data_IF_774720474038
#
_entry.id   IF_774720474038
#
_cell.length_a   1.000
_cell.length_b   1.000
_cell.length_c   1.000
_cell.angle_alpha   90.00
_cell.angle_beta   90.00
_cell.angle_gamma   90.00
#
_symmetry.space_group_name_H-M   'P 1'
#
loop_
_entity.id
_entity.type
_entity.pdbx_description
1 polymer ?
#
# COMPACT_ATOMS: atom_id res chain seq x y z
N UNK A 1 -6.47 -18.51 17.12
CA UNK A 1 -7.96 -18.13 18.17
C UNK A 1 -8.16 -17.19 18.19
N UNK A 2 -9.31 -16.27 18.43
CA UNK A 2 -9.37 -15.15 17.85
C UNK A 2 -9.04 -13.94 19.14
N UNK A 3 -8.33 -12.79 18.51
CA UNK A 3 -8.42 -11.13 18.79
C UNK A 3 -8.99 -10.65 18.25
N UNK A 4 -9.74 -9.53 18.90
CA UNK A 4 -9.95 -8.22 18.37
C UNK A 4 -10.56 -7.46 17.41
N UNK A 5 -12.06 -8.04 17.98
CA UNK A 5 -13.38 -6.58 17.77
C UNK A 5 -12.95 -5.92 18.19
N UNK A 6 -12.79 -4.19 17.59
CA UNK A 6 -12.78 -2.88 17.88
C UNK A 6 -13.87 -2.61 18.59
N UNK A 7 -14.95 -2.58 19.52
CA UNK A 7 -15.88 -1.99 19.87
C UNK A 7 -15.79 -0.63 20.38
N UNK A 8 -16.48 0.30 19.32
CA UNK A 8 -16.71 1.47 19.71
C UNK A 8 -17.39 1.36 20.89
N UNK A 9 -17.25 2.74 21.20
CA UNK A 9 -17.88 2.76 22.93
C UNK A 9 -18.97 3.65 22.81
N UNK A 10 -20.03 4.27 22.65
CA UNK A 10 -21.23 4.53 22.27
C UNK A 10 -21.49 4.98 23.27
N UNK A 11 -21.72 6.08 24.21
CA UNK A 11 -22.43 7.04 26.06
C UNK A 11 -24.00 6.36 25.51
N UNK A 12 -24.58 5.86 26.81
CA UNK A 12 -25.98 5.83 26.61
C UNK A 12 -26.85 7.51 26.49
N UNK A 13 -28.09 7.22 25.88
CA UNK A 13 -29.08 8.20 26.09
C UNK A 13 -29.64 8.66 27.54
N UNK A 14 -29.51 10.13 27.07
CA UNK A 14 -30.72 10.57 28.68
C UNK A 14 -31.78 10.38 28.56
N UNK A 15 -32.39 9.40 29.84
CA UNK A 15 -33.90 9.64 29.30
C UNK A 15 -34.77 10.67 29.88
N UNK A 16 -35.47 11.12 28.82
CA UNK A 16 -36.43 12.12 28.96
C UNK A 16 -37.58 11.46 27.92
N UNK A 17 -38.30 11.70 29.06
CA UNK A 17 -39.72 10.76 28.76
C UNK A 17 -41.24 11.80 28.02
N UNK A 18 -41.39 11.58 27.26
CA UNK A 18 -42.19 12.28 26.28
C UNK A 18 -42.97 11.57 25.15
N UNK A 19 -44.22 10.98 25.12
CA UNK A 19 -45.43 10.60 24.13
C UNK A 19 -45.21 9.52 23.19
N UNK A 20 -45.16 8.29 23.73
CA UNK A 20 -45.24 6.89 23.18
C UNK A 20 -46.93 6.50 22.32
N UNK A 21 -47.50 7.34 21.93
CA UNK A 21 -49.06 7.24 21.43
C UNK A 21 -48.82 7.12 19.99
N UNK A 22 -48.67 8.13 19.50
CA UNK A 22 -48.87 8.08 17.70
C UNK A 22 -47.32 7.31 17.37
N UNK A 23 -45.91 7.18 18.25
CA UNK A 23 -44.83 6.57 17.45
C UNK A 23 -45.05 4.83 17.01
N UNK A 24 -45.80 4.43 17.79
CA UNK A 24 -46.39 2.77 17.60
C UNK A 24 -47.18 2.51 16.50
N UNK A 25 -47.82 2.98 16.07
CA UNK A 25 -48.93 3.02 14.74
C UNK A 25 -47.69 3.48 13.80
N UNK A 26 -47.19 4.05 13.72
CA UNK A 26 -46.20 4.48 12.08
C UNK A 26 -45.32 3.45 12.23
N UNK A 27 -44.23 2.97 13.22
CA UNK A 27 -43.60 2.17 13.18
C UNK A 27 -43.98 0.87 12.75
N UNK A 28 -45.00 0.48 13.07
CA UNK A 28 -45.88 -1.16 12.65
C UNK A 28 -45.98 -0.70 11.22
N UNK A 29 -46.21 0.51 10.54
CA UNK A 29 -47.01 0.60 8.97
C UNK A 29 -45.80 1.03 8.50
N UNK A 30 -44.50 1.04 8.77
CA UNK A 30 -43.27 0.89 7.67
C UNK A 30 -42.82 -0.68 7.78
N UNK A 31 -43.00 -1.42 9.17
CA UNK A 31 -43.07 -2.59 8.57
C UNK A 31 -43.93 -3.58 8.14
N UNK A 32 -45.08 -3.07 7.98
CA UNK A 32 -46.19 -3.93 6.91
C UNK A 32 -45.76 -3.32 5.75
N UNK A 33 -45.66 -1.88 5.48
CA UNK A 33 -45.46 -1.74 4.35
C UNK A 33 -44.27 -2.65 3.80
N UNK A 34 -42.71 -2.82 4.53
CA UNK A 34 -41.71 -3.22 3.91
C UNK A 34 -41.97 -5.00 3.57
N UNK A 35 -43.06 -5.68 4.38
CA UNK A 35 -43.52 -7.10 4.16
C UNK A 35 -44.47 -7.27 2.96
N UNK A 36 -44.91 -5.82 2.83
CA UNK A 36 -45.58 -6.04 1.53
C UNK A 36 -45.18 -6.01 0.52
N UNK A 37 -44.28 -5.26 0.62
CA UNK A 37 -43.09 -4.94 -0.61
C UNK A 37 -42.32 -6.01 -1.27
N UNK A 38 -41.83 -6.65 0.28
CA UNK A 38 -40.98 -7.72 -0.06
C UNK A 38 -41.78 -8.95 -0.92
N UNK A 39 -43.30 -8.74 -0.85
CA UNK A 39 -44.11 -10.21 -0.62
C UNK A 39 -44.55 -9.63 -2.34
N UNK A 40 -44.75 -8.24 -2.92
CA UNK A 40 -44.70 -7.78 -4.20
C UNK A 40 -43.95 -8.14 -5.01
N UNK A 41 -41.89 -7.14 -4.65
CA UNK A 41 -41.14 -8.14 -5.59
C UNK A 41 -40.44 -9.10 -5.68
N UNK A 42 -41.04 -10.17 -4.76
CA UNK A 42 -40.99 -11.86 -4.30
C UNK A 42 -39.47 -11.79 -3.98
N UNK A 43 -38.92 -10.64 -2.99
CA UNK A 43 -37.92 -10.98 -2.49
C UNK A 43 -38.10 -11.31 -1.22
N UNK A 44 -37.30 -12.51 -0.21
CA UNK A 44 -38.02 -12.66 1.36
C UNK A 44 -37.54 -11.55 2.16
N UNK A 45 -38.07 -11.60 3.21
CA UNK A 45 -38.20 -10.78 4.28
C UNK A 45 -36.79 -10.84 4.89
N UNK A 46 -36.41 -10.03 5.33
CA UNK A 46 -34.96 -9.80 5.93
C UNK A 46 -35.44 -9.33 7.28
N UNK A 47 -34.92 -10.50 8.64
CA UNK A 47 -35.57 -10.11 9.73
C UNK A 47 -34.62 -8.72 10.28
N UNK A 48 -33.50 -8.48 9.88
CA UNK A 48 -32.75 -6.97 10.52
C UNK A 48 -33.41 -6.29 10.13
N UNK A 49 -33.38 -6.17 8.85
CA UNK A 49 -34.16 -4.86 8.13
C UNK A 49 -35.87 -4.82 8.97
N UNK A 50 -36.43 -5.77 9.43
CA UNK A 50 -37.94 -5.62 10.17
C UNK A 50 -37.63 -5.21 11.71
N UNK A 51 -36.21 -6.18 12.50
CA UNK A 51 -35.97 -5.38 13.80
C UNK A 51 -35.48 -3.62 13.41
N UNK A 52 -34.99 -3.58 12.65
CA UNK A 52 -34.56 -1.93 12.43
C UNK A 52 -35.61 -1.11 12.35
N UNK A 53 -36.46 -1.12 11.70
CA UNK A 53 -37.70 -0.72 11.15
C UNK A 53 -38.70 -0.18 12.52
N UNK A 54 -39.00 -1.70 13.30
CA UNK A 54 -40.09 -1.86 14.03
C UNK A 54 -39.23 -0.81 15.73
N UNK A 55 -37.81 -1.43 16.00
CA UNK A 55 -37.18 -0.87 17.02
C UNK A 55 -36.65 0.36 16.85
N UNK A 56 -37.48 1.24 15.61
CA UNK A 56 -36.34 2.87 15.14
C UNK A 56 -34.79 2.78 15.48
N UNK A 57 -34.47 2.22 14.82
CA UNK A 57 -32.73 1.15 14.98
C UNK A 57 -32.29 2.59 13.84
N UNK A 58 -31.01 3.25 14.13
CA UNK A 58 -30.50 3.96 13.78
C UNK A 58 -29.16 3.41 12.85
N UNK A 59 -29.56 2.61 12.81
CA UNK A 59 -28.62 1.50 11.95
C UNK A 59 -29.55 0.54 11.17
N UNK A 60 -29.36 0.95 9.99
CA UNK A 60 -30.55 -0.39 9.53
C UNK A 60 -28.87 -1.76 8.13
N UNK A 61 -29.04 -2.83 8.55
CA UNK A 61 -27.61 -3.85 8.10
C UNK A 61 -28.72 -5.16 7.78
N UNK A 62 -29.03 -5.08 6.53
CA UNK A 62 -29.81 -6.41 6.13
C UNK A 62 -28.40 -7.45 6.17
N UNK A 63 -28.85 -8.43 6.60
CA UNK A 63 -27.98 -9.65 6.80
C UNK A 63 -28.12 -10.66 5.28
N UNK A 64 -29.44 -10.39 4.36
CA UNK A 64 -28.79 -10.97 3.06
C UNK A 64 -27.48 -10.01 1.64
N UNK A 65 -27.35 -10.46 0.78
CA UNK A 65 -26.84 -9.62 0.02
C UNK A 65 -27.36 -8.97 -0.69
N UNK A 66 -26.92 -7.57 -1.23
CA UNK A 66 -27.59 -6.68 -1.84
C UNK A 66 -27.48 -7.40 -3.25
N UNK A 67 -28.01 -7.91 -3.94
CA UNK A 67 -28.56 -8.68 -5.17
C UNK A 67 -29.08 -7.65 -6.07
N UNK A 68 -29.39 -7.86 -7.63
CA UNK A 68 -30.29 -7.19 -8.16
C UNK A 68 -31.92 -7.03 -7.86
N UNK A 69 -31.99 -6.10 -7.71
CA UNK A 69 -33.90 -5.96 -6.96
C UNK A 69 -33.87 -6.04 -5.56
N UNK A 70 -32.74 -6.20 -4.37
CA UNK A 70 -33.21 -6.40 -3.69
C UNK A 70 -33.39 -4.78 -2.61
N UNK A 71 -33.51 -3.79 -3.39
CA UNK A 71 -33.30 -2.64 -2.72
C UNK A 71 -35.23 -2.26 -3.14
N UNK A 72 -35.75 -3.19 -3.61
CA UNK A 72 -37.01 -2.23 -4.17
C UNK A 72 -38.14 -2.56 -2.87
N UNK A 73 -37.84 -3.56 -2.08
CA UNK A 73 -38.74 -3.76 -0.41
C UNK A 73 -38.56 -2.23 -0.07
N UNK A 74 -37.53 -2.01 0.52
CA UNK A 74 -37.15 -0.46 0.61
C UNK A 74 -37.86 0.61 0.23
N UNK A 75 -38.61 0.45 -0.90
CA UNK A 75 -38.68 1.76 -2.03
C UNK A 75 -39.77 2.53 -1.19
N UNK A 76 -39.77 3.81 -1.12
CA UNK A 76 -40.82 4.80 -0.15
C UNK A 76 -40.48 4.33 1.14
N UNK A 77 -40.27 3.44 1.49
CA UNK A 77 -39.69 3.32 3.26
C UNK A 77 -38.56 4.33 3.49
N UNK A 78 -37.39 4.74 2.86
CA UNK A 78 -36.56 5.20 3.18
C UNK A 78 -36.82 6.34 2.39
N UNK A 79 -37.55 6.81 1.97
CA UNK A 79 -38.03 8.14 1.15
C UNK A 79 -38.52 8.87 2.63
N UNK A 80 -39.10 8.87 3.42
CA UNK A 80 -40.17 8.66 4.77
C UNK A 80 -38.79 8.64 5.61
N UNK A 81 -38.73 8.18 5.99
CA UNK A 81 -37.43 7.44 7.37
C UNK A 81 -36.72 8.69 7.66
N UNK A 82 -37.39 9.25 9.00
CA UNK A 82 -36.52 10.26 9.77
C UNK A 82 -35.29 9.45 10.74
N UNK A 83 -35.86 8.07 11.12
CA UNK A 83 -34.74 7.48 12.32
C UNK A 83 -33.81 6.93 11.96
N UNK A 84 -33.66 6.09 10.71
CA UNK A 84 -32.24 5.71 9.91
C UNK A 84 -31.19 6.69 9.55
N UNK A 85 -30.24 6.65 10.39
CA UNK A 85 -28.74 7.34 10.02
C UNK A 85 -28.23 6.31 9.42
N UNK A 86 -28.25 5.55 9.63
CA UNK A 86 -26.85 4.75 8.84
C UNK A 86 -27.26 3.61 7.84
N UNK A 87 -27.10 3.84 6.81
CA UNK A 87 -27.56 2.48 5.54
C UNK A 87 -26.46 1.73 5.10
N UNK A 88 -26.15 0.66 5.64
CA UNK A 88 -25.36 -0.10 5.24
C UNK A 88 -25.54 -1.63 4.94
N UNK A 89 -25.35 -1.30 3.25
CA UNK A 89 -25.47 -2.07 1.90
C UNK A 89 -24.25 -2.82 1.49
N UNK A 90 -23.15 -3.20 2.47
CA UNK A 90 -22.44 -3.89 2.13
C UNK A 90 -22.65 -5.22 1.31
N UNK A 91 -22.06 -5.52 0.10
CA UNK A 91 -21.88 -7.32 -0.45
C UNK A 91 -21.87 -8.15 0.34
N UNK A 92 -22.65 -9.21 0.63
CA UNK A 92 -22.10 -10.33 1.65
C UNK A 92 -21.00 -11.13 1.26
N UNK A 93 -20.17 -11.14 2.32
CA UNK A 93 -18.77 -11.87 2.31
C UNK A 93 -19.14 -13.23 2.60
N UNK A 94 -20.26 -13.80 2.69
CA UNK A 94 -20.41 -15.29 2.83
C UNK A 94 -20.48 -16.08 1.72
N UNK A 95 -20.08 -16.11 0.53
CA UNK A 95 -20.13 -16.53 -0.72
C UNK A 95 -19.01 -15.97 -1.41
N UNK A 96 -17.78 -16.29 -1.24
CA UNK A 96 -16.48 -16.22 -2.19
C UNK A 96 -16.19 -15.64 -3.34
N UNK A 97 -17.23 -15.09 -4.00
CA UNK A 97 -17.18 -14.64 -5.14
C UNK A 97 -17.20 -13.17 -4.78
N UNK A 98 -16.96 -12.22 -5.53
CA UNK A 98 -16.91 -10.60 -5.66
C UNK A 98 -17.91 -10.22 -6.59
N UNK A 99 -18.47 -9.58 -6.46
CA UNK A 99 -19.77 -9.16 -6.90
C UNK A 99 -19.32 -8.87 -8.78
N UNK A 100 -19.66 -9.14 -9.79
CA UNK A 100 -19.08 -8.43 -10.58
C UNK A 100 -19.83 -7.15 -11.10
N UNK A 101 -18.75 -7.00 -11.83
CA UNK A 101 -19.27 -5.25 -11.86
C UNK A 101 -20.17 -5.05 -12.62
N UNK A 102 -21.15 -3.95 -12.42
CA UNK A 102 -22.33 -3.90 -12.68
C UNK A 102 -23.46 -4.12 -12.04
N UNK A 103 -23.35 -5.22 -11.50
CA UNK A 103 -24.58 -5.64 -10.63
C UNK A 103 -25.24 -5.08 -9.61
N UNK A 104 -24.59 -4.27 -9.16
CA UNK A 104 -24.55 -3.28 -7.56
C UNK A 104 -25.76 -2.10 -8.71
N UNK A 105 -25.83 -1.72 -9.98
CA UNK A 105 -25.57 -0.65 -10.37
C UNK A 105 -27.55 -0.09 -10.40
N UNK A 106 -28.36 -1.05 -10.45
CA UNK A 106 -29.67 -0.71 -10.44
C UNK A 106 -30.07 -0.42 -9.16
N UNK A 107 -29.11 -1.36 -8.07
CA UNK A 107 -29.59 -0.75 -6.76
C UNK A 107 -29.37 0.38 -6.43
N UNK A 108 -28.06 0.87 -7.01
CA UNK A 108 -27.50 2.55 -6.78
C UNK A 108 -28.51 3.58 -7.38
N UNK A 109 -28.85 3.19 -8.71
CA UNK A 109 -30.36 3.94 -9.29
C UNK A 109 -31.43 3.79 -8.27
N UNK A 110 -31.58 2.88 -7.81
CA UNK A 110 -32.74 2.82 -7.07
C UNK A 110 -33.12 3.70 -5.85
N UNK A 111 -31.55 3.13 -5.25
CA UNK A 111 -30.96 3.88 -4.03
C UNK A 111 -31.12 5.67 -4.45
N UNK A 112 -30.95 5.95 -5.03
CA UNK A 112 -31.13 7.80 -5.83
C UNK A 112 -32.21 7.99 -5.61
N UNK A 113 -33.22 7.09 -5.93
CA UNK A 113 -34.48 7.96 -6.24
C UNK A 113 -35.12 7.96 -4.83
N UNK A 114 -34.98 6.87 -3.63
CA UNK A 114 -35.14 7.12 -2.45
C UNK A 114 -34.29 8.41 -1.33
N UNK A 115 -33.02 8.71 -1.85
CA UNK A 115 -32.32 9.51 -0.71
C UNK A 115 -32.62 10.77 -1.32
N UNK A 116 -32.86 11.12 -2.28
CA UNK A 116 -32.99 12.27 -2.97
C UNK A 116 -34.35 13.33 -2.26
N UNK A 117 -34.63 12.98 -1.41
CA UNK A 117 -35.78 13.04 -0.62
C UNK A 117 -35.34 12.99 0.82
N UNK A 118 -34.82 12.33 1.11
CA UNK A 118 -34.09 11.76 2.88
C UNK A 118 -33.36 12.83 3.21
N UNK A 119 -33.84 12.92 4.37
CA UNK A 119 -32.68 14.23 4.91
C UNK A 119 -32.16 13.48 6.45
N UNK A 120 -31.85 12.28 6.37
CA UNK A 120 -32.09 11.57 7.73
C UNK A 120 -30.50 11.00 7.53
N UNK A 121 -30.58 10.08 6.27
CA UNK A 121 -29.23 9.37 6.15
C UNK A 121 -27.85 10.12 6.29
N UNK A 122 -26.84 9.76 7.52
CA UNK A 122 -25.92 10.85 7.17
C UNK A 122 -24.46 9.64 7.05
N UNK A 123 -24.46 7.99 6.82
CA UNK A 123 -23.65 7.23 6.66
C UNK A 123 -24.37 6.39 5.73
N UNK A 124 -23.77 6.09 4.08
CA UNK A 124 -23.98 5.22 3.46
C UNK A 124 -23.27 4.23 3.33
N UNK A 125 -22.90 3.24 3.37
CA UNK A 125 -22.04 2.03 2.95
C UNK A 125 -22.51 0.80 1.67
N UNK A 126 -21.63 0.98 0.86
CA UNK A 126 -21.76 0.35 -0.54
C UNK A 126 -20.62 -0.72 -1.11
N UNK A 127 -20.16 -0.49 0.03
CA UNK A 127 -18.50 -1.22 -0.30
C UNK A 127 -19.19 -2.53 -0.89
N UNK A 128 -18.18 -3.60 -1.80
CA UNK A 128 -18.19 -4.45 -2.47
C UNK A 128 -19.60 -4.72 -3.01
N UNK A 129 -20.46 -3.85 -3.42
CA UNK A 129 -21.35 -3.94 -4.21
C UNK A 129 -21.88 -4.27 -5.25
N UNK A 130 -20.13 -4.30 -6.30
CA UNK A 130 -20.17 -4.39 -7.74
C UNK A 130 -20.93 -3.11 -8.48
N UNK A 131 -20.10 -2.25 -7.89
CA UNK A 131 -20.58 -0.64 -8.74
C UNK A 131 -19.27 -0.62 -9.65
N UNK A 132 -20.00 -0.48 -10.85
CA UNK A 132 -18.97 0.21 -12.00
C UNK A 132 -18.74 1.82 -11.99
N UNK A 133 -18.51 1.70 -13.50
CA UNK A 133 -18.70 3.60 -13.23
C UNK A 133 -20.07 4.19 -13.34
N UNK A 134 -20.81 3.16 -13.82
CA UNK A 134 -22.26 3.93 -14.21
C UNK A 134 -23.01 3.78 -12.81
N UNK A 135 -22.43 2.78 -11.86
CA UNK A 135 -23.30 2.66 -10.38
C UNK A 135 -22.62 3.73 -9.86
N UNK A 136 -21.57 4.31 -10.21
CA UNK A 136 -20.94 5.25 -8.78
C UNK A 136 -21.45 6.41 -9.76
N UNK A 137 -21.62 6.49 -10.93
CA UNK A 137 -22.38 7.86 -11.17
C UNK A 137 -23.48 8.08 -10.75
N UNK A 138 -24.47 7.05 -10.51
CA UNK A 138 -25.74 7.16 -9.90
C UNK A 138 -25.46 7.95 -8.35
N UNK A 139 -24.50 7.10 -7.63
CA UNK A 139 -23.89 7.52 -6.43
C UNK A 139 -23.64 9.32 -6.41
N UNK A 140 -22.93 8.84 -7.28
CA UNK A 140 -22.28 10.85 -7.55
C UNK A 140 -23.46 11.49 -7.22
N UNK A 141 -24.33 11.54 -7.96
CA UNK A 141 -25.71 12.25 -7.84
C UNK A 141 -26.22 12.37 -6.72
N UNK A 142 -26.20 10.95 -5.36
CA UNK A 142 -26.83 11.09 -4.72
C UNK A 142 -25.81 12.18 -3.68
N UNK A 143 -24.86 11.64 -3.85
CA UNK A 143 -23.21 12.86 -3.03
C UNK A 143 -23.75 13.87 -3.36
N UNK A 144 -24.29 14.78 -4.48
CA UNK A 144 -24.52 15.74 -5.20
C UNK A 144 -25.65 16.63 -4.35
N UNK A 145 -26.68 15.85 -4.46
CA UNK A 145 -28.02 16.35 -4.29
C UNK A 145 -28.01 15.96 -2.20
N UNK A 146 -27.14 15.15 -1.78
CA UNK A 146 -27.64 15.01 -0.44
C UNK A 146 -27.45 16.56 0.58
N UNK A 147 -27.97 16.71 1.74
CA UNK A 147 -27.94 17.50 2.30
C UNK A 147 -27.16 17.05 3.90
N UNK A 148 -27.53 15.78 3.89
CA UNK A 148 -27.13 15.51 5.58
C UNK A 148 -26.23 14.18 5.23
N UNK A 149 -25.60 13.47 4.08
CA UNK A 149 -25.15 12.50 4.19
C UNK A 149 -23.35 13.07 4.58
N UNK A 150 -22.83 12.43 6.02
CA UNK A 150 -21.43 12.83 5.98
C UNK A 150 -19.83 12.08 5.89
N UNK A 151 -20.80 10.68 5.54
CA UNK A 151 -20.02 9.54 5.65
C UNK A 151 -20.46 8.41 4.40
N UNK A 152 -19.41 8.51 3.27
CA UNK A 152 -19.70 7.62 2.12
C UNK A 152 -18.51 6.57 1.86
N UNK A 153 -18.79 4.76 2.27
CA UNK A 153 -18.15 4.28 1.53
C UNK A 153 -18.16 3.22 0.31
N UNK A 154 -17.55 3.52 -0.70
CA UNK A 154 -17.51 2.56 -1.67
C UNK A 154 -16.08 1.60 -1.93
N UNK A 155 -15.57 1.41 -1.02
CA UNK A 155 -14.16 -0.12 -0.89
C UNK A 155 -15.21 -0.97 -1.97
N UNK A 156 -13.91 -1.69 -2.50
CA UNK A 156 -14.11 -2.87 -3.18
C UNK A 156 -14.89 -3.11 -3.88
N UNK A 157 -15.09 -1.91 -5.09
CA UNK A 157 -16.12 -2.19 -6.12
C UNK A 157 -14.85 -1.90 -7.21
N UNK A 158 -15.09 -1.72 -8.58
CA UNK A 158 -14.32 -1.37 -10.14
C UNK A 158 -14.78 -0.46 -10.67
N UNK A 159 -15.24 0.85 -9.96
CA UNK A 159 -14.79 2.08 -11.07
C UNK A 159 -14.01 2.67 -11.58
N UNK A 160 -13.47 3.14 -12.16
CA UNK A 160 -12.38 3.17 -13.01
C UNK A 160 -12.48 4.77 -13.08
N UNK A 161 -11.41 5.70 -14.05
CA UNK A 161 -11.26 6.78 -13.70
C UNK A 161 -12.59 7.09 -13.79
N UNK A 162 -13.56 7.26 -15.14
CA UNK A 162 -14.32 7.79 -15.35
C UNK A 162 -15.63 7.94 -13.48
N UNK A 163 -15.57 6.68 -13.48
CA UNK A 163 -16.65 6.83 -12.13
C UNK A 163 -15.71 7.80 -11.16
N UNK A 164 -14.42 7.93 -11.03
CA UNK A 164 -13.87 8.49 -10.05
C UNK A 164 -14.02 10.37 -10.62
N UNK A 165 -14.06 10.51 -11.68
CA UNK A 165 -14.20 11.75 -12.15
C UNK A 165 -15.75 12.34 -11.97
N UNK A 166 -16.97 11.64 -12.15
CA UNK A 166 -18.35 11.38 -11.19
C UNK A 166 -18.07 12.34 -9.98
N UNK A 167 -17.19 11.51 -9.01
CA UNK A 167 -17.70 11.63 -7.93
C UNK A 167 -16.43 12.91 -7.32
N UNK A 168 -15.37 13.35 -8.56
CA UNK A 168 -14.49 14.62 -8.10
C UNK A 168 -15.54 15.66 -8.62
N UNK A 169 -16.93 15.73 -9.27
CA UNK A 169 -17.44 16.48 -9.84
C UNK A 169 -18.77 16.82 -8.83
N UNK A 170 -18.95 15.92 -7.88
CA UNK A 170 -20.31 15.41 -7.07
C UNK A 170 -19.63 16.18 -5.65
N UNK A 171 -18.32 16.16 -5.31
CA UNK A 171 -17.31 16.61 -4.41
C UNK A 171 -17.35 18.20 -4.58
N UNK A 172 -17.90 18.71 -5.59
CA UNK A 172 -17.19 19.93 -5.70
C UNK A 172 -18.88 21.04 -5.79
N UNK A 173 -19.88 20.13 -5.27
CA UNK A 173 -21.05 21.02 -5.02
C UNK A 173 -21.88 20.11 -3.45
N UNK A 174 -21.09 19.26 -3.09
CA UNK A 174 -21.31 18.88 -2.09
C UNK A 174 -20.96 19.78 -0.92
N UNK A 175 -21.66 19.57 0.43
CA UNK A 175 -20.81 20.57 1.58
C UNK A 175 -20.71 19.96 2.74
N UNK A 176 -21.32 18.52 2.75
CA UNK A 176 -21.66 18.22 4.02
C UNK A 176 -20.74 16.92 4.43
N UNK A 177 -20.50 16.16 3.42
CA UNK A 177 -19.17 14.89 2.89
C UNK A 177 -17.98 15.11 3.92
N UNK A 178 -17.57 14.34 4.96
CA UNK A 178 -16.24 14.35 6.17
C UNK A 178 -15.73 12.97 5.77
N UNK A 179 -16.36 11.73 5.38
CA UNK A 179 -15.35 10.61 5.45
C UNK A 179 -15.78 10.01 3.93
N UNK A 180 -14.67 9.54 2.78
CA UNK A 180 -15.07 9.01 1.93
C UNK A 180 -14.16 7.34 1.67
N UNK A 181 -14.13 6.50 1.98
CA UNK A 181 -13.73 5.23 1.53
C UNK A 181 -13.92 5.12 0.17
N UNK A 182 -12.85 5.36 -1.22
CA UNK A 182 -12.76 4.55 -2.38
C UNK A 182 -11.61 3.60 -2.73
N UNK A 183 -11.64 2.71 -1.32
CA UNK A 183 -10.26 2.20 -1.28
C UNK A 183 -10.43 0.52 -2.39
N UNK A 184 -9.17 0.31 -3.35
CA UNK A 184 -9.23 -1.20 -3.72
C UNK A 184 -10.55 -1.30 -4.50
N UNK A 185 -10.70 -0.03 -5.64
CA UNK A 185 -11.38 0.29 -6.84
C UNK A 185 -10.56 0.25 -7.99
N UNK A 186 -9.03 0.06 -7.80
CA UNK A 186 -7.95 0.09 -9.14
C UNK A 186 -8.14 1.27 -9.74
N UNK A 187 -8.36 2.27 -8.86
CA UNK A 187 -8.20 3.69 -9.41
C UNK A 187 -6.61 4.00 -9.91
N UNK A 188 -6.18 4.79 -10.72
CA UNK A 188 -4.89 5.57 -11.03
C UNK A 188 -4.63 6.48 -10.20
N UNK A 189 -2.97 6.69 -10.08
CA UNK A 189 -2.80 8.19 -9.37
C UNK A 189 -3.44 9.70 -9.52
N UNK A 190 -3.84 9.90 -10.95
CA UNK A 190 -4.42 11.24 -11.35
C UNK A 190 -5.69 11.30 -11.30
N UNK A 191 -6.26 9.86 -10.91
CA UNK A 191 -7.63 10.14 -10.10
C UNK A 191 -7.86 10.16 -8.78
N UNK A 192 -7.24 9.35 -8.13
CA UNK A 192 -6.51 9.70 -6.65
C UNK A 192 -6.20 11.23 -6.42
N UNK A 193 -5.19 11.60 -6.85
CA UNK A 193 -4.76 13.40 -6.73
C UNK A 193 -5.96 13.79 -6.89
N UNK A 194 -6.93 13.62 -7.70
CA UNK A 194 -7.88 14.71 -8.37
C UNK A 194 -9.07 14.81 -7.43
N UNK A 195 -9.58 13.53 -6.48
CA UNK A 195 -10.31 13.33 -5.54
C UNK A 195 -9.43 14.19 -4.22
N UNK A 196 -8.11 14.07 -3.98
CA UNK A 196 -7.68 14.27 -2.77
C UNK A 196 -6.91 15.99 -3.14
N UNK A 197 -7.56 16.26 -3.96
CA UNK A 197 -6.99 17.79 -4.36
C UNK A 197 -8.31 18.86 -4.20
N UNK A 198 -9.37 18.12 -4.69
CA UNK A 198 -10.77 18.09 -4.58
C UNK A 198 -11.09 18.60 -3.16
N UNK A 199 -11.18 17.94 -2.15
CA UNK A 199 -10.86 17.73 -0.75
C UNK A 199 -10.43 18.59 0.14
N UNK A 200 -9.11 19.07 -0.26
CA UNK A 200 -8.30 19.99 0.52
C UNK A 200 -9.12 21.04 -0.27
N UNK A 201 -9.02 21.78 -1.31
CA UNK A 201 -9.19 22.88 -1.27
C UNK A 201 -11.08 23.38 -1.41
N UNK A 202 -12.10 22.53 -0.45
CA UNK A 202 -13.42 22.92 0.04
C UNK A 202 -13.59 24.26 0.15
N UNK A 203 -14.49 24.94 -0.30
CA UNK A 203 -14.86 26.08 0.44
C UNK A 203 -15.24 26.03 2.02
N UNK A 204 -16.04 25.16 2.53
CA UNK A 204 -16.54 24.80 3.56
C UNK A 204 -15.57 24.92 5.11
N UNK A 205 -14.39 24.44 4.91
CA UNK A 205 -13.64 24.35 6.12
C UNK A 205 -13.18 23.17 7.01
N UNK A 206 -14.50 22.46 6.25
CA UNK A 206 -14.14 21.02 6.79
C UNK A 206 -13.46 20.02 5.81
N UNK A 207 -12.31 19.45 6.45
CA UNK A 207 -11.61 18.34 6.13
C UNK A 207 -12.38 17.31 5.28
N UNK A 208 -12.29 16.70 5.14
CA UNK A 208 -12.79 15.34 3.91
C UNK A 208 -11.67 14.46 4.33
N UNK A 209 -11.57 13.22 5.32
CA UNK A 209 -10.74 12.02 4.94
C UNK A 209 -10.60 11.22 4.03
N UNK A 210 -10.30 10.99 2.74
CA UNK A 210 -10.16 10.08 2.05
C UNK A 210 -9.29 9.23 2.04
N UNK A 211 -9.76 7.87 2.26
CA UNK A 211 -9.74 6.29 2.42
C UNK A 211 -9.13 5.69 0.71
N UNK A 212 -7.97 6.01 0.27
CA UNK A 212 -7.93 5.24 -1.07
C UNK A 212 -7.00 3.85 -1.02
N UNK A 213 -6.44 3.37 -0.14
CA UNK A 213 -5.22 2.00 -0.03
C UNK A 213 -5.61 1.17 -1.13
N UNK A 214 -4.68 0.61 -1.66
CA UNK A 214 -5.08 -0.38 -2.98
C UNK A 214 -5.60 -0.18 -3.74
N UNK A 215 -5.55 0.70 -4.44
CA UNK A 215 -5.79 1.17 -5.78
C UNK A 215 -4.69 1.08 -7.15
N UNK A 216 -3.68 1.37 -6.69
CA UNK A 216 -2.15 0.98 -8.16
C UNK A 216 -1.89 -0.43 -7.82
N UNK A 217 -2.96 -1.03 -8.35
CA UNK A 217 -2.71 -2.42 -8.55
C UNK A 217 -1.47 -2.86 -10.12
N UNK A 218 -2.11 -1.78 -10.75
CA UNK A 218 -0.89 -1.84 -12.06
C UNK A 218 0.81 -1.48 -11.85
N UNK A 219 0.97 -0.24 -10.99
CA UNK A 219 2.17 -0.19 -10.12
C UNK A 219 3.10 -0.91 -9.32
N UNK A 220 1.94 -1.45 -8.33
CA UNK A 220 2.55 -2.62 -7.73
C UNK A 220 2.68 -3.85 -7.89
N UNK A 221 2.08 -4.63 -9.22
CA UNK A 221 2.85 -5.15 -10.44
C UNK A 221 3.57 -5.03 -10.95
N UNK A 222 3.82 -3.93 -11.79
CA UNK A 222 5.44 -3.63 -12.26
C UNK A 222 6.44 -3.32 -10.88
N UNK A 223 5.87 -3.09 -9.90
CA UNK A 223 7.34 -3.10 -8.77
C UNK A 223 7.27 -4.26 -8.62
N UNK A 224 6.43 -5.61 -8.65
CA UNK A 224 7.11 -6.56 -8.24
C UNK A 224 7.58 -6.99 -9.15
N UNK A 225 7.15 -7.14 -10.76
CA UNK A 225 7.70 -7.84 -11.13
C UNK A 225 9.18 -7.41 -11.55
N UNK A 226 9.79 -6.25 -11.23
CA UNK A 226 11.20 -5.41 -11.56
C UNK A 226 12.07 -6.05 -10.35
N UNK A 227 11.59 -6.20 -9.76
CA UNK A 227 12.53 -6.86 -8.21
C UNK A 227 12.13 -8.65 -8.71
N UNK A 228 11.38 -8.91 -9.17
CA UNK A 228 11.05 -10.77 -9.36
C UNK A 228 12.04 -11.17 -10.87
N UNK A 229 12.14 -10.11 -11.79
CA UNK A 229 12.92 -10.31 -12.35
C UNK A 229 15.04 -10.33 -11.93
N UNK A 230 15.09 -9.31 -11.28
CA UNK A 230 16.64 -9.26 -9.99
C UNK A 230 16.63 -9.96 -9.37
N UNK A 231 15.47 -10.70 -8.44
CA UNK A 231 15.69 -11.83 -7.91
C UNK A 231 16.02 -13.15 -8.75
N UNK A 232 15.56 -13.55 -9.87
CA UNK A 232 16.18 -14.61 -10.44
C UNK A 232 17.47 -13.98 -11.28
N UNK A 233 18.20 -13.10 -11.61
CA UNK A 233 19.39 -12.93 -12.10
C UNK A 233 20.17 -12.64 -10.80
N UNK A 234 20.03 -12.66 -9.60
CA UNK A 234 20.69 -12.45 -8.28
C UNK A 234 20.68 -14.16 -7.86
N UNK A 235 19.63 -14.99 -8.36
CA UNK A 235 20.03 -16.52 -8.22
C UNK A 235 21.39 -17.08 -9.14
N UNK A 236 21.29 -16.52 -10.44
CA UNK A 236 21.91 -17.01 -11.54
C UNK A 236 23.79 -16.13 -11.32
N UNK A 237 23.74 -14.99 -10.71
CA UNK A 237 24.67 -14.37 -10.11
C UNK A 237 25.50 -14.85 -9.05
N UNK A 238 24.32 -15.27 -8.29
CA UNK A 238 25.10 -16.00 -6.92
C UNK A 238 25.96 -17.33 -7.53
N UNK A 239 25.38 -18.40 -8.16
CA UNK A 239 26.00 -19.30 -8.89
C UNK A 239 27.18 -18.86 -9.53
N UNK A 240 27.56 -17.77 -10.30
CA UNK A 240 28.11 -18.07 -10.91
C UNK A 240 29.39 -17.13 -9.61
N UNK A 241 29.11 -16.41 -8.91
CA UNK A 241 30.09 -15.71 -7.88
C UNK A 241 30.40 -16.72 -7.01
N UNK A 242 29.46 -17.41 -6.82
CA UNK A 242 30.20 -18.65 -5.80
C UNK A 242 31.39 -19.59 -6.20
N UNK A 243 30.88 -20.04 -7.95
CA UNK A 243 31.86 -20.98 -8.45
C UNK A 243 33.12 -20.44 -8.71
N UNK A 244 33.24 -18.86 -8.55
CA UNK A 244 34.44 -18.69 -8.94
C UNK A 244 35.28 -18.39 -7.17
N UNK A 245 34.53 -18.01 -6.56
CA UNK A 245 35.14 -17.50 -4.92
C UNK A 245 35.30 -19.17 -4.36
N UNK A 246 34.82 -20.27 -4.80
CA UNK A 246 34.19 -21.63 -4.43
C UNK A 246 36.59 -22.51 -4.76
N UNK A 247 36.93 -21.66 -6.12
CA UNK A 247 37.86 -22.02 -6.37
C UNK A 247 38.99 -22.69 -5.58
N UNK A 248 40.04 -23.90 -6.01
CA UNK A 248 40.83 -24.48 -4.91
C UNK A 248 41.41 -23.63 -4.76
N UNK A 249 42.07 -22.14 -4.78
CA UNK A 249 43.56 -21.36 -4.54
C UNK A 249 42.88 -20.77 -3.96
N UNK A 250 41.11 -20.37 -3.51
CA UNK A 250 40.51 -19.17 -2.84
C UNK A 250 40.70 -19.18 -1.82
N UNK A 251 40.79 -18.24 -0.49
CA UNK A 251 40.45 -17.90 0.69
C UNK A 251 39.34 -18.18 1.17
N UNK A 252 39.67 -18.49 2.52
CA UNK A 252 37.55 -18.56 2.91
C UNK A 252 37.52 -17.15 2.89
N UNK A 253 38.64 -15.84 3.18
CA UNK A 253 37.40 -14.67 2.97
C UNK A 253 37.07 -14.06 1.83
N UNK A 254 37.19 -14.85 0.93
CA UNK A 254 36.95 -14.63 -0.54
C UNK A 254 35.42 -15.46 -0.52
N UNK A 255 35.53 -16.41 -0.22
CA UNK A 255 34.09 -17.03 -0.03
C UNK A 255 32.94 -16.52 1.00
N UNK A 256 33.48 -16.22 1.75
CA UNK A 256 32.26 -15.70 2.77
C UNK A 256 32.29 -14.40 2.28
N UNK A 257 32.66 -13.63 1.89
CA UNK A 257 32.78 -11.86 1.52
C UNK A 257 31.65 -12.30 0.29
N UNK A 258 32.13 -13.14 -0.61
CA UNK A 258 30.77 -13.01 -1.61
C UNK A 258 29.67 -14.07 -1.47
N UNK A 259 29.54 -14.51 -0.47
CA UNK A 259 28.35 -15.27 -0.04
C UNK A 259 27.63 -13.94 0.78
N UNK A 260 27.99 -13.30 1.54
CA UNK A 260 27.58 -12.45 2.36
C UNK A 260 26.76 -11.37 1.37
N UNK A 261 27.13 -11.00 0.45
CA UNK A 261 26.46 -9.92 -0.68
C UNK A 261 25.56 -10.91 -1.77
N UNK A 262 26.32 -11.77 -1.61
CA UNK A 262 24.98 -12.80 -2.98
C UNK A 262 23.62 -12.88 -1.68
N UNK A 263 23.88 -13.22 -0.26
CA UNK A 263 22.57 -13.02 0.14
C UNK A 263 21.84 -12.40 0.41
N UNK A 264 22.58 -11.19 0.51
CA UNK A 264 22.14 -10.26 0.75
C UNK A 264 21.01 -9.12 -0.16
N UNK A 265 21.60 -9.64 -1.44
CA UNK A 265 21.33 -9.18 -2.64
C UNK A 265 19.69 -10.32 -3.36
N UNK A 266 19.75 -11.55 -2.45
CA UNK A 266 18.75 -12.13 -2.97
C UNK A 266 17.95 -12.04 -1.60
N UNK A 267 17.73 -11.80 -0.33
CA UNK A 267 17.01 -11.01 0.67
C UNK A 267 16.57 -9.88 -0.07
N UNK A 268 17.19 -8.87 -0.48
CA UNK A 268 16.36 -7.85 -1.41
C UNK A 268 15.33 -7.61 -2.00
N UNK A 269 16.10 -8.75 -3.48
CA UNK A 269 14.85 -8.68 -4.44
C UNK A 269 13.79 -9.45 -3.98
N UNK A 270 14.07 -10.72 -2.83
CA UNK A 270 12.76 -11.32 -2.39
C UNK A 270 11.59 -10.35 -1.30
N UNK A 271 12.58 -9.93 -0.68
CA UNK A 271 11.49 -8.97 0.40
C UNK A 271 10.67 -7.98 -0.63
N UNK A 272 11.10 -7.57 -1.48
CA UNK A 272 10.68 -6.24 -2.47
C UNK A 272 9.37 -6.93 -3.13
N UNK A 273 9.61 -7.82 -3.94
CA UNK A 273 9.06 -8.94 -5.09
C UNK A 273 7.67 -9.22 -3.77
N UNK A 274 8.52 -9.69 -2.71
CA UNK A 274 6.94 -10.15 -1.71
C UNK A 274 6.09 -9.24 -1.21
N UNK A 275 6.61 -8.11 -1.06
CA UNK A 275 6.15 -6.71 -0.29
C UNK A 275 4.90 -6.39 -1.25
N UNK A 276 5.66 -6.09 -2.61
CA UNK A 276 4.77 -5.77 -3.69
C UNK A 276 3.55 -6.74 -4.52
N UNK A 277 3.92 -7.91 -3.96
CA UNK A 277 2.90 -8.81 -4.37
C UNK A 277 1.75 -8.63 -3.74
N UNK A 278 2.04 -8.98 -2.18
CA UNK A 278 0.76 -8.72 -1.62
C UNK A 278 0.53 -7.71 -0.70
N UNK A 279 0.90 -6.45 -1.14
CA UNK A 279 -0.37 -5.27 -1.18
C UNK A 279 -1.29 -5.19 -0.46
N UNK A 280 -2.11 -5.73 -0.77
CA UNK A 280 -3.86 -5.98 -1.29
C UNK A 280 -3.79 -6.41 0.19
N UNK A 281 -2.67 -7.56 1.44
CA UNK A 281 -2.99 -8.15 2.30
C UNK A 281 -2.60 -7.83 4.01
N UNK A 282 -3.23 -6.22 4.21
CA UNK A 282 -2.76 -5.38 5.02
C UNK A 282 -1.35 -6.05 6.24
N UNK A 283 -2.06 -7.29 6.87
CA UNK A 283 -1.05 -7.10 8.09
C UNK A 283 0.26 -7.79 7.36
N UNK A 284 0.08 -8.89 6.04
CA UNK A 284 0.83 -9.41 5.19
C UNK A 284 2.31 -8.64 4.56
N UNK A 285 1.32 -7.49 4.33
CA UNK A 285 2.00 -6.42 3.27
C UNK A 285 3.00 -5.49 4.31
N UNK A 286 2.06 -5.62 5.24
CA UNK A 286 3.06 -4.23 6.43
C UNK A 286 4.03 -5.37 7.20
N UNK A 287 4.37 -6.31 7.33
CA UNK A 287 5.68 -7.59 7.79
C UNK A 287 6.47 -7.29 6.60
N UNK A 288 6.09 -7.55 5.21
CA UNK A 288 6.76 -7.73 4.12
C UNK A 288 7.45 -6.12 3.78
N UNK A 289 6.66 -5.24 3.97
CA UNK A 289 7.49 -4.04 4.09
C UNK A 289 8.61 -3.49 5.22
N UNK A 290 8.21 -3.84 6.42
CA UNK A 290 9.72 -3.91 7.25
C UNK A 290 11.15 -4.66 6.72
N UNK A 291 10.79 -5.80 6.16
CA UNK A 291 11.65 -6.81 5.82
C UNK A 291 11.94 -6.41 4.47
N UNK A 292 11.64 -5.48 3.48
CA UNK A 292 11.87 -4.82 2.41
C UNK A 292 12.33 -3.52 2.87
N UNK A 293 12.65 -2.57 3.84
CA UNK A 293 13.50 -1.98 4.08
C UNK A 293 14.03 -2.45 4.97
N UNK A 294 14.47 -3.23 5.59
CA UNK A 294 15.68 -3.42 6.43
C UNK A 294 16.32 -3.97 5.36
N UNK A 295 16.27 -4.86 4.28
CA UNK A 295 16.71 -5.70 2.94
C UNK A 295 18.18 -4.74 2.68
N UNK A 296 17.35 -3.31 2.16
CA UNK A 296 18.12 -2.30 1.79
C UNK A 296 19.61 -1.95 2.57
N UNK A 297 19.45 -1.95 4.24
CA UNK A 297 20.46 -1.99 4.81
C UNK A 297 21.51 -3.00 5.34
N UNK A 298 20.60 -4.70 4.72
CA UNK A 298 21.72 -5.06 4.48
C UNK A 298 22.54 -5.35 3.10
N UNK A 299 22.03 -5.25 1.97
CA UNK A 299 22.14 -5.16 0.66
C UNK A 299 23.60 -4.21 0.94
N UNK A 300 23.22 -2.81 1.60
CA UNK A 300 24.22 -2.01 1.22
C UNK A 300 25.79 -2.24 2.11
N UNK A 301 25.66 -2.72 3.42
CA UNK A 301 26.34 -3.35 4.26
C UNK A 301 27.38 -4.45 3.71
N UNK A 302 26.22 -5.61 2.60
CA UNK A 302 26.92 -6.71 2.17
C UNK A 302 27.49 -6.51 0.72
N UNK A 303 27.38 -5.32 0.04
CA UNK A 303 27.72 -4.77 -1.24
C UNK A 303 29.34 -4.25 -1.13
N UNK A 304 29.47 -3.68 0.49
CA UNK A 304 31.04 -3.51 0.96
C UNK A 304 32.24 -4.60 1.45
N UNK A 305 31.36 -5.71 1.68
CA UNK A 305 32.16 -6.89 2.26
C UNK A 305 33.00 -7.19 1.49
N UNK A 306 32.92 -7.81 0.37
CA UNK A 306 33.54 -8.27 -0.95
C UNK A 306 35.00 -7.06 -1.12
N UNK A 307 34.35 -6.04 -1.07
CA UNK A 307 35.24 -4.59 -1.41
C UNK A 307 36.76 -4.77 -0.53
N UNK A 308 35.83 -4.24 0.72
CA UNK A 308 36.77 -4.17 1.96
C UNK A 308 37.52 -5.50 2.37
N UNK A 309 36.88 -6.56 2.15
CA UNK A 309 37.91 -7.42 3.01
C UNK A 309 38.43 -8.79 1.94
N UNK A 310 38.20 -8.42 0.96
CA UNK A 310 39.19 -8.92 -0.57
C UNK A 310 40.07 -8.05 -0.78
N UNK A 311 39.14 -7.02 -1.54
CA UNK A 311 40.23 -6.13 -2.34
C UNK A 311 40.75 -5.18 -1.27
N UNK A 312 40.58 -4.67 -0.12
CA UNK A 312 41.69 -3.87 0.49
C UNK A 312 42.12 -5.01 1.99
N UNK A 313 42.26 -5.79 1.74
CA UNK A 313 42.55 -7.18 2.86
C UNK A 313 43.51 -6.45 3.69
N UNK A 314 43.80 -7.04 5.18
CA UNK A 314 44.69 -5.96 5.94
C UNK A 314 44.93 -4.56 5.70
N UNK A 315 43.52 -4.29 5.24
CA UNK A 315 43.88 -2.75 5.85
C UNK A 315 42.82 -2.03 7.03
N UNK A 316 43.35 -1.82 8.05
CA UNK A 316 42.89 -1.32 9.42
C UNK A 316 41.55 -0.35 9.18
N UNK A 317 41.71 0.25 8.25
CA UNK A 317 40.52 1.34 7.71
C UNK A 317 39.25 0.68 7.14
N UNK A 318 40.07 -0.05 6.41
CA UNK A 318 39.32 -1.07 5.62
C UNK A 318 38.37 -1.72 6.42
N UNK A 319 38.75 -2.51 7.26
CA UNK A 319 38.28 -2.90 8.73
C UNK A 319 37.19 -2.50 9.40
N UNK A 320 37.81 -1.03 9.74
CA UNK A 320 36.84 -0.30 10.44
C UNK A 320 35.66 -0.01 9.84
N UNK A 321 35.73 0.30 8.44
CA UNK A 321 34.23 0.74 7.79
C UNK A 321 33.27 -0.32 7.62
N UNK A 322 33.91 -1.91 7.10
CA UNK A 322 33.16 -2.93 7.60
C UNK A 322 32.05 -2.89 8.82
N UNK A 323 33.23 -2.87 9.91
CA UNK A 323 31.99 -2.84 11.20
C UNK A 323 31.36 -1.58 11.33
N UNK A 324 31.99 -0.90 10.58
CA UNK A 324 30.63 0.28 11.00
C UNK A 324 29.29 0.21 9.54
N UNK A 325 29.61 -0.29 8.58
CA UNK A 325 28.30 -0.72 7.63
C UNK A 325 27.65 -1.58 8.69
N UNK A 326 28.01 -2.61 9.11
CA UNK A 326 27.16 -3.80 9.85
C UNK A 326 26.23 -3.10 11.06
N UNK A 327 27.03 -2.67 11.51
CA UNK A 327 26.62 -1.92 12.70
C UNK A 327 25.43 -0.47 12.33
N UNK A 328 25.44 0.55 11.22
CA UNK A 328 24.92 0.84 10.82
C UNK A 328 23.45 -0.09 10.22
N UNK A 329 23.62 -0.72 9.80
CA UNK A 329 23.27 -1.96 9.05
C UNK A 329 21.64 -1.90 10.48
N UNK A 330 22.38 -2.73 11.06
CA UNK A 330 22.14 -3.33 12.40
C UNK A 330 21.01 -1.94 12.87
N UNK A 331 21.29 -0.62 13.31
CA UNK A 331 20.61 0.51 13.84
C UNK A 331 19.30 0.58 12.73
N UNK A 332 20.21 1.00 11.77
CA UNK A 332 18.88 1.38 10.63
C UNK A 332 17.45 -0.18 9.96
N UNK A 333 17.89 -1.12 10.40
CA UNK A 333 16.91 -2.22 10.82
C UNK A 333 15.82 -2.14 12.05
N UNK A 334 16.75 -1.52 12.92
CA UNK A 334 16.07 -1.71 14.93
C UNK A 334 15.17 0.03 14.38
N UNK A 335 15.65 0.44 13.79
CA UNK A 335 14.91 1.78 13.41
C UNK A 335 13.45 1.68 12.71
N UNK A 336 13.77 0.62 11.53
CA UNK A 336 12.57 0.43 10.59
C UNK A 336 11.64 -0.40 11.22
N UNK A 337 12.15 -1.84 12.15
CA UNK A 337 11.42 -2.05 12.79
C UNK A 337 10.38 -1.60 13.60
N UNK A 338 10.99 -0.49 14.34
CA UNK A 338 10.33 0.71 15.70
C UNK A 338 9.85 1.77 15.29
N UNK A 339 9.25 2.28 14.31
CA UNK A 339 8.78 3.15 13.78
C UNK A 339 7.58 3.08 12.67
N UNK A 340 7.01 3.79 12.38
CA UNK A 340 5.87 3.72 11.47
C UNK A 340 6.25 4.59 9.71
N UNK A 341 6.71 3.51 9.41
CA UNK A 341 6.94 3.89 7.99
C UNK A 341 5.91 4.45 7.16
N UNK A 342 4.84 4.67 7.54
CA UNK A 342 4.16 5.45 6.59
C UNK A 342 4.57 7.00 7.20
N UNK A 343 5.52 7.49 7.67
CA UNK A 343 5.73 8.80 8.04
C UNK A 343 6.90 9.38 6.96
N UNK A 344 6.41 10.53 6.35
CA UNK A 344 7.16 11.11 5.68
C UNK A 344 8.51 11.66 6.61
N UNK A 345 8.62 11.89 7.89
CA UNK A 345 9.94 11.89 8.72
C UNK A 345 10.60 10.62 8.69
N UNK A 346 10.09 9.51 8.69
CA UNK A 346 10.96 8.20 9.28
C UNK A 346 11.10 7.57 7.66
N UNK A 347 10.89 8.20 6.87
CA UNK A 347 11.72 8.06 5.35
C UNK A 347 12.58 9.14 5.08
N UNK A 348 13.18 10.47 5.65
CA UNK A 348 13.62 11.00 5.67
C UNK A 348 14.92 10.56 6.51
N UNK A 349 14.61 9.96 7.01
CA UNK A 349 16.06 9.77 8.53
C UNK A 349 16.40 8.49 7.55
N UNK A 350 15.29 7.15 7.31
CA UNK A 350 15.99 6.29 6.06
C UNK A 350 16.41 6.51 5.12
N UNK A 351 16.27 7.18 4.09
CA UNK A 351 16.92 7.79 3.22
C UNK A 351 18.35 8.27 3.42
N UNK A 352 18.12 8.90 4.41
CA UNK A 352 19.98 9.78 4.95
C UNK A 352 20.43 8.57 5.79
N UNK A 353 20.30 7.72 6.58
CA UNK A 353 20.89 6.38 6.66
C UNK A 353 21.49 5.64 5.66
N UNK A 354 20.44 5.36 4.19
CA UNK A 354 20.93 4.95 3.27
C UNK A 354 22.37 5.41 2.59
N UNK A 355 21.48 6.49 2.33
CA UNK A 355 22.85 7.31 1.47
C UNK A 355 24.03 7.65 2.18
N UNK A 356 24.34 7.71 3.43
CA UNK A 356 25.21 7.96 4.38
C UNK A 356 26.13 6.53 4.52
N UNK A 357 25.82 5.36 4.59
CA UNK A 357 26.06 4.17 4.45
C UNK A 357 26.72 4.09 2.57
N UNK A 358 25.86 4.35 2.23
CA UNK A 358 26.23 4.47 0.21
C UNK A 358 27.40 4.93 0.01
N UNK A 359 27.24 6.26 0.43
CA UNK A 359 28.37 7.59 0.70
C UNK A 359 29.63 6.90 1.26
N UNK A 360 29.72 6.12 2.40
CA UNK A 360 30.82 5.86 3.25
C UNK A 360 32.18 5.96 2.71
N UNK A 361 32.44 5.01 1.69
CA UNK A 361 33.19 4.61 0.85
C UNK A 361 34.36 5.63 0.58
N UNK A 362 33.53 7.35 0.63
CA UNK A 362 34.16 8.67 0.05
C UNK A 362 35.46 9.22 1.51
N UNK A 363 35.14 8.26 2.19
CA UNK A 363 35.93 8.80 3.79
C UNK A 363 37.65 7.95 3.29
N UNK A 364 37.51 7.11 2.48
CA UNK A 364 38.46 6.32 2.11
C UNK A 364 38.89 6.02 0.39
N UNK A 365 38.66 6.92 0.18
CA UNK A 365 38.47 6.94 -1.42
C UNK A 365 40.28 6.47 -2.00
N UNK A 366 41.00 7.61 -0.96
CA UNK A 366 42.47 7.08 -1.45
C UNK A 366 42.73 5.55 -1.53
N UNK A 367 42.86 5.03 -0.66
CA UNK A 367 43.21 3.41 -0.20
C UNK A 367 42.24 2.69 -1.57
N UNK A 368 40.70 2.95 -1.51
CA UNK A 368 40.31 2.75 -2.78
C UNK A 368 40.31 2.73 -4.38
N UNK A 369 41.20 4.03 -4.51
CA UNK A 369 41.44 4.34 -5.50
C UNK A 369 42.49 4.02 -5.91
N UNK A 370 43.83 3.67 -5.25
CA UNK A 370 44.66 2.85 -4.87
C UNK A 370 44.91 1.32 -5.34
N UNK A 371 43.79 0.62 -4.86
CA UNK A 371 43.73 -1.00 -4.75
C UNK A 371 43.57 -1.66 -6.12
N UNK A 372 42.34 -0.65 -6.47
CA UNK A 372 41.69 -1.33 -7.84
C UNK A 372 42.31 -0.61 -9.18
N UNK A 373 42.04 -1.35 -10.13
CA UNK A 373 42.17 -0.76 -11.60
C UNK A 373 41.36 -0.07 -12.00
N UNK A 374 41.54 0.58 -12.66
CA UNK A 374 40.48 1.80 -13.51
C UNK A 374 38.92 1.19 -13.79
N UNK A 375 39.11 -0.06 -14.37
CA UNK A 375 38.19 -0.72 -14.66
C UNK A 375 37.12 -0.91 -13.37
N UNK A 376 37.87 -1.77 -12.60
CA UNK A 376 37.05 -1.60 -11.10
C UNK A 376 36.45 -0.72 -10.98
N UNK A 377 37.06 0.70 -10.59
CA UNK A 377 36.76 1.94 -10.41
C UNK A 377 35.54 2.57 -11.14
N UNK A 378 35.62 1.83 -12.05
CA UNK A 378 34.40 2.46 -13.16
C UNK A 378 32.97 1.94 -12.81
N UNK A 379 32.88 0.88 -13.13
CA UNK A 379 31.72 0.17 -12.39
C UNK A 379 31.40 0.19 -10.81
N UNK A 380 32.25 0.77 -9.66
CA UNK A 380 31.92 0.46 -8.35
C UNK A 380 31.84 2.05 -8.65
N UNK A 381 32.22 3.09 -8.81
CA UNK A 381 31.47 4.53 -9.18
C UNK A 381 29.91 5.05 -10.19
N UNK A 382 30.16 3.77 -11.13
CA UNK A 382 29.27 3.90 -12.28
C UNK A 382 27.82 3.40 -11.39
N UNK A 383 28.03 1.98 -10.45
CA UNK A 383 26.78 1.63 -9.27
C UNK A 383 26.52 2.48 -7.87
N UNK A 384 27.53 3.01 -7.74
CA UNK A 384 27.10 3.88 -6.83
C UNK A 384 26.74 5.45 -7.19
N UNK A 385 26.68 5.93 -8.64
CA UNK A 385 26.41 6.78 -9.33
C UNK A 385 24.41 6.44 -9.43
N UNK A 386 24.62 5.08 -9.78
CA UNK A 386 22.97 5.08 -10.52
C UNK A 386 22.28 4.61 -8.93
N UNK A 387 23.00 3.98 -7.97
CA UNK A 387 21.49 4.34 -6.74
C UNK A 387 21.28 5.74 -6.27
N UNK A 388 22.53 6.67 -6.11
CA UNK A 388 22.27 8.22 -6.44
C UNK A 388 21.02 8.85 -7.07
N UNK A 389 21.49 8.25 -8.51
CA UNK A 389 20.55 8.75 -9.63
C UNK A 389 18.88 8.24 -8.92
N UNK A 390 18.72 6.95 -8.74
CA UNK A 390 17.64 6.29 -8.29
C UNK A 390 17.12 6.43 -6.93
N UNK A 391 17.72 7.36 -6.18
CA UNK A 391 16.84 8.33 -4.88
C UNK A 391 15.82 9.19 -5.31
N UNK A 392 16.18 9.91 -6.65
CA UNK A 392 15.84 11.09 -6.83
C UNK A 392 13.91 10.21 -7.57
N UNK A 393 14.09 9.18 -8.27
CA UNK A 393 12.79 8.75 -8.76
C UNK A 393 12.13 8.17 -7.57
N UNK A 394 12.93 7.56 -6.17
CA UNK A 394 12.35 7.07 -4.81
C UNK A 394 11.60 8.41 -4.96
N UNK A 395 12.33 9.04 -4.10
CA UNK A 395 11.30 10.54 -3.42
C UNK A 395 10.34 11.29 -4.83
N UNK A 396 10.30 11.39 -5.64
CA UNK A 396 9.14 11.15 -6.49
C UNK A 396 8.27 10.18 -6.41
N UNK A 397 8.36 8.95 -6.60
CA UNK A 397 7.48 8.10 -5.92
C UNK A 397 6.44 8.15 -4.86
N UNK A 398 7.33 8.78 -4.18
CA UNK A 398 6.09 9.31 -3.30
C UNK A 398 5.06 10.25 -3.15
N UNK A 399 5.11 10.81 -4.85
CA UNK A 399 3.66 11.51 -4.78
C UNK A 399 3.34 10.96 -6.35
N UNK A 400 4.22 10.10 -7.18
CA UNK A 400 3.92 9.90 -8.51
C UNK A 400 4.25 8.14 -8.38
N UNK A 401 3.34 7.23 -8.31
CA UNK A 401 3.74 5.96 -7.55
C UNK A 401 4.28 5.24 -8.77
N UNK A 402 4.41 5.38 -9.98
CA UNK A 402 5.53 4.75 -11.10
C UNK A 402 6.45 4.84 -10.94
N UNK A 403 6.56 6.19 -11.00
CA UNK A 403 8.65 6.45 -10.48
C UNK A 403 8.98 5.05 -9.45
N UNK A 404 8.09 4.84 -8.80
CA UNK A 404 9.06 3.72 -7.85
C UNK A 404 9.41 2.39 -8.80
N UNK A 405 8.67 1.83 -9.97
CA UNK A 405 9.20 0.65 -10.50
C UNK A 405 10.85 1.60 -11.29
N UNK A 406 10.78 3.13 -11.76
CA UNK A 406 12.30 3.30 -11.95
C UNK A 406 13.21 3.61 -10.90
N UNK A 407 13.05 3.28 -9.86
CA UNK A 407 13.67 3.39 -8.98
C UNK A 407 14.07 1.88 -8.28
N UNK A 408 13.63 0.88 -8.68
CA UNK A 408 14.20 -0.64 -8.67
C UNK A 408 14.48 -0.91 -9.87
N UNK A 409 14.39 -0.11 -11.34
CA UNK A 409 15.17 -0.21 -12.28
C UNK A 409 16.58 -0.18 -12.18
N UNK A 410 17.05 1.23 -11.54
CA UNK A 410 18.14 1.77 -11.09
C UNK A 410 19.04 0.90 -10.06
N UNK A 411 18.20 0.22 -8.97
CA UNK A 411 19.01 -0.41 -8.02
C UNK A 411 19.15 -2.06 -8.33
N UNK A 412 18.59 -2.18 -9.65
CA UNK A 412 19.12 -3.42 -10.86
C UNK A 412 20.35 -3.17 -11.16
N UNK A 413 20.55 -2.30 -12.55
CA UNK A 413 21.70 -1.57 -13.20
C UNK A 413 22.60 -1.50 -11.67
N UNK A 414 22.68 -0.82 -10.71
CA UNK A 414 23.73 -0.40 -9.60
C UNK A 414 24.06 -1.87 -9.15
N UNK A 415 23.31 -2.51 -8.80
CA UNK A 415 23.69 -4.00 -8.10
C UNK A 415 24.67 -4.82 -9.16
N UNK A 416 23.88 -4.85 -10.42
CA UNK A 416 24.58 -5.43 -11.60
C UNK A 416 25.90 -4.72 -11.39
N UNK A 417 26.30 -3.85 -11.70
CA UNK A 417 27.58 -2.76 -12.05
C UNK A 417 28.50 -3.21 -10.45
N UNK A 418 28.27 -3.09 -9.39
CA UNK A 418 28.91 -3.90 -8.40
C UNK A 418 28.91 -5.65 -8.20
N UNK A 419 28.25 -5.96 -8.65
CA UNK A 419 28.59 -7.29 -8.60
C UNK A 419 29.23 -7.73 -10.31
N UNK A 420 29.43 -7.20 -11.41
CA UNK A 420 30.59 -7.50 -12.58
C UNK A 420 31.69 -6.81 -11.87
N UNK A 421 31.80 -5.90 -10.99
CA UNK A 421 32.98 -5.59 -9.79
C UNK A 421 33.48 -6.65 -9.33
N UNK A 422 32.59 -6.99 -8.13
CA UNK A 422 33.32 -8.53 -8.04
C UNK A 422 33.83 -9.34 -8.68
N UNK A 423 32.72 -9.76 -9.22
CA UNK A 423 32.80 -11.01 -10.19
C UNK A 423 34.55 -11.06 -10.85
N UNK A 424 34.18 -9.91 -11.65
CA UNK A 424 35.66 -9.62 -12.32
C UNK A 424 37.15 -9.93 -11.90
N UNK A 425 36.74 -8.84 -10.59
CA UNK A 425 38.05 -8.51 -9.84
C UNK A 425 38.93 -8.80 -8.75
N UNK A 426 37.82 -9.82 -7.86
CA UNK A 426 38.09 -9.56 -6.71
C UNK A 426 37.60 -11.19 -6.31
N UNK A 427 36.49 -11.52 -7.03
CA UNK A 427 36.26 -12.98 -6.30
C UNK A 427 37.11 -14.04 -6.74
N UNK A 428 37.77 -13.94 -8.88
CA UNK A 428 39.02 -14.69 -8.84
C UNK A 428 40.40 -14.39 -8.60
N UNK A 429 40.69 -13.10 -7.89
CA UNK A 429 42.08 -12.87 -7.70
C UNK A 429 42.63 -13.30 -6.45
N UNK A 430 44.14 -13.55 -6.79
CA UNK A 430 44.62 -14.39 -5.74
C UNK A 430 45.14 -13.43 -4.69
N UNK A 431 44.86 -13.48 -3.17
CA UNK A 431 44.76 -12.63 -2.41
C UNK A 431 46.19 -12.18 -1.84
N UNK A 432 46.93 -12.96 -2.40
CA UNK A 432 48.47 -12.47 -2.02
C UNK A 432 49.18 -11.50 -2.98
N UNK A 433 48.17 -11.39 -4.70
CA UNK A 433 48.27 -10.67 -5.31
C UNK A 433 47.98 -9.36 -5.23
N UNK A 434 46.88 -9.34 -4.57
CA UNK A 434 46.18 -7.99 -3.78
C UNK A 434 46.94 -7.27 -2.65
N UNK A 435 47.68 -8.51 -2.12
CA UNK A 435 48.22 -7.55 -1.15
C UNK A 435 49.61 -7.11 -1.50
N UNK A 436 50.46 -7.68 -2.53
CA UNK A 436 51.78 -6.92 -3.43
C UNK A 436 51.23 -5.27 -3.88
N UNK A 437 50.07 -5.26 -4.34
CA UNK A 437 49.73 -4.01 -4.99
C UNK A 437 49.47 -2.74 -3.93
N UNK A 438 48.58 -3.49 -2.33
CA UNK A 438 48.50 -2.67 -1.74
C UNK A 438 50.43 -1.81 -0.96
N UNK A 439 50.91 -2.94 -1.19
CA UNK A 439 52.30 -2.20 0.00
C UNK A 439 53.14 -1.87 -1.19
N UNK A 440 52.97 -1.75 -2.59
CA UNK A 440 53.91 -1.14 -3.45
C UNK A 440 53.14 0.47 -3.28
N UNK A 441 51.69 0.90 -3.19
CA UNK A 441 51.16 2.06 -3.20
C UNK A 441 51.60 2.60 -1.54
N UNK A 442 52.23 2.56 -0.07
CA UNK A 442 52.71 3.28 0.56
C UNK A 442 54.28 3.26 0.31
#
# INVERSE_FOLDING_TARGET
MNAAERQTHVPPPANGASDDGDSAADANADVDSYIRNCRKYQVPVDPSVVISLKTRWHIMQPTRSFCEGAMLPLAGILDTNEHIRSLVLHGAGMHNRKPMAGNGNSNARVLRTMLRRNKAVSLLDLSNTGLDNDGVAEVSQILAESESLTSLNLARNYFGAPGAKALEDALGVNETLQHLDVSRNALGFRSINALQQKCLHRRCGCAITVHADGNYVFEEVLNSLSHALGFIMSIIGTILLMSEASGPERSPVQFWACAVFSTSLMILYLSSTLFHSFFVVPHVAYILQIADHVAIYLLIAGSYTPFLMIGLHGSTIGGVVVVVEWVAALVGSIFSISCDLKSSSTMVVELTLYLGMGLAVLTMWTEVAAAFVPQCLYLLVGGGAAYVVGVVFFVIGETIPIYHVFWHLFVIVASCMHWFAIYLYLAGAPLAAVCEAAHLAK
#
